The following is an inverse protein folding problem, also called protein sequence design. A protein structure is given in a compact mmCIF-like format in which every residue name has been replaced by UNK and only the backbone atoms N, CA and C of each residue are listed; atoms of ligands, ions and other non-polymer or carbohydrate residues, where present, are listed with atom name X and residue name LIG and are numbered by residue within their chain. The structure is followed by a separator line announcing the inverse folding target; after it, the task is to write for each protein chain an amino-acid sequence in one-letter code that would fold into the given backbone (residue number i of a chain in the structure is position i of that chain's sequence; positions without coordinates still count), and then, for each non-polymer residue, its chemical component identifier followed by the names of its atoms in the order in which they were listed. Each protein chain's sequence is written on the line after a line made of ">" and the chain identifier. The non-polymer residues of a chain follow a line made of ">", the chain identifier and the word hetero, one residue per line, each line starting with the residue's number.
data_IF_226775516782
#
_entry.id   IF_226775516782
#
_cell.length_a   1.000
_cell.length_b   1.000
_cell.length_c   1.000
_cell.angle_alpha   90.00
_cell.angle_beta   90.00
_cell.angle_gamma   90.00
#
_symmetry.space_group_name_H-M   'P 1'
#
loop_
_entity.id
_entity.type
_entity.pdbx_description
1 polymer ?
#
# COMPACT_ATOMS: atom_id res chain seq x y z
N UNK A 1 10.05 60.61 41.02
CA UNK A 1 10.33 59.62 40.22
C UNK A 1 9.26 58.55 39.99
N UNK A 2 8.55 58.46 38.54
CA UNK A 2 7.91 57.24 38.31
C UNK A 2 8.91 56.73 37.41
N UNK A 3 9.00 55.53 37.43
CA UNK A 3 9.39 54.32 35.98
C UNK A 3 8.88 54.10 34.72
N UNK A 4 8.89 54.38 33.87
CA UNK A 4 7.73 54.21 33.25
C UNK A 4 7.61 52.63 32.88
N UNK A 5 6.76 52.27 32.95
CA UNK A 5 6.33 50.68 32.64
C UNK A 5 6.99 50.28 30.73
N UNK A 6 7.68 49.74 31.05
CA UNK A 6 8.19 49.06 29.82
C UNK A 6 6.95 48.03 29.02
N UNK A 7 6.31 48.12 28.69
CA UNK A 7 4.98 47.11 27.55
C UNK A 7 6.16 46.78 26.87
N UNK A 8 6.22 45.13 27.95
CA UNK A 8 7.28 43.89 26.63
C UNK A 8 6.54 44.21 25.81
N UNK A 9 7.34 44.24 24.23
CA UNK A 9 6.90 43.25 23.10
C UNK A 9 6.08 42.04 22.87
N UNK A 10 4.65 42.11 23.09
CA UNK A 10 4.03 40.98 23.24
C UNK A 10 4.75 39.59 22.45
N UNK A 11 5.38 39.13 22.54
CA UNK A 11 5.74 38.13 21.71
C UNK A 11 4.65 37.41 21.01
N UNK A 12 4.87 37.19 19.76
CA UNK A 12 4.00 36.15 19.07
C UNK A 12 3.65 35.28 19.96
N UNK A 13 2.36 34.76 20.52
CA UNK A 13 2.39 33.61 21.80
C UNK A 13 2.69 32.44 20.82
N UNK A 14 4.18 31.94 21.48
CA UNK A 14 4.56 30.64 20.96
C UNK A 14 3.45 30.02 20.11
N UNK A 15 3.63 29.79 18.77
CA UNK A 15 2.49 28.98 17.73
C UNK A 15 2.40 27.76 18.39
N UNK A 16 1.33 27.75 18.70
CA UNK A 16 0.80 26.23 19.33
C UNK A 16 1.27 25.17 18.41
N UNK A 17 1.45 23.77 18.88
CA UNK A 17 1.96 22.47 17.98
C UNK A 17 0.90 22.64 16.81
N UNK A 18 -0.42 22.15 16.94
CA UNK A 18 -1.54 22.46 16.85
C UNK A 18 -1.30 23.42 15.15
N UNK A 19 -1.13 24.80 15.30
CA UNK A 19 -1.15 25.67 14.29
C UNK A 19 0.72 25.59 13.39
N UNK A 20 1.28 24.77 13.81
CA UNK A 20 2.38 24.63 13.22
C UNK A 20 2.43 23.44 12.13
N UNK A 21 1.67 22.43 12.70
CA UNK A 21 1.00 21.16 11.71
C UNK A 21 0.17 21.72 11.02
N UNK A 22 -0.92 22.24 11.39
CA UNK A 22 -2.02 23.02 10.64
C UNK A 22 -1.56 23.59 9.14
N UNK A 23 -0.31 24.38 9.64
CA UNK A 23 0.59 25.34 8.25
C UNK A 23 1.11 24.28 7.35
N UNK A 24 1.25 23.74 7.78
CA UNK A 24 2.25 22.31 7.24
C UNK A 24 0.71 21.12 6.18
N UNK A 25 0.19 20.92 6.99
CA UNK A 25 -1.31 20.18 6.25
C UNK A 25 -1.66 21.13 5.27
N UNK A 26 -1.77 22.56 5.32
CA UNK A 26 -2.28 23.30 4.35
C UNK A 26 -0.96 23.44 3.00
N UNK A 27 0.04 23.79 3.52
CA UNK A 27 1.17 23.50 2.39
C UNK A 27 1.06 22.29 1.69
N UNK A 28 0.98 21.18 2.05
CA UNK A 28 1.23 20.09 1.57
C UNK A 28 -0.29 19.89 0.27
N UNK A 29 -1.51 20.18 1.13
CA UNK A 29 -2.64 20.04 0.55
C UNK A 29 -2.83 20.95 -0.65
N UNK A 30 -2.30 22.11 -0.55
CA UNK A 30 -2.32 22.88 -1.87
C UNK A 30 -1.37 22.62 -2.31
N UNK A 31 0.25 21.81 -2.12
CA UNK A 31 0.71 21.46 -3.35
C UNK A 31 0.58 20.44 -4.15
N UNK A 32 -0.35 19.60 -3.58
CA UNK A 32 -1.12 18.27 -4.23
C UNK A 32 -2.19 18.82 -4.79
N UNK A 33 -2.92 20.14 -4.79
CA UNK A 33 -4.18 20.58 -4.80
C UNK A 33 -5.52 19.92 -4.27
N UNK A 34 -5.46 19.14 -3.19
CA UNK A 34 -6.45 18.12 -2.55
C UNK A 34 -7.09 19.04 -1.45
N UNK A 35 -8.49 18.57 -1.25
CA UNK A 35 -9.68 19.32 -0.10
C UNK A 35 -9.84 18.46 0.89
N UNK A 36 -10.21 19.00 1.67
CA UNK A 36 -10.25 18.42 2.93
C UNK A 36 -11.22 17.01 3.11
N UNK A 37 -12.29 16.79 2.33
CA UNK A 37 -13.31 16.18 1.82
C UNK A 37 -12.19 14.51 0.74
N UNK A 38 -11.42 14.98 0.10
CA UNK A 38 -10.63 14.25 -1.06
C UNK A 38 -9.66 13.68 -0.13
N UNK A 39 -8.96 13.94 0.82
CA UNK A 39 -8.31 13.71 2.12
C UNK A 39 -8.92 12.50 2.80
N UNK A 40 -10.13 12.75 3.36
CA UNK A 40 -10.82 12.00 4.12
C UNK A 40 -10.98 11.00 3.23
N UNK A 41 -11.51 10.60 2.12
CA UNK A 41 -11.74 9.96 1.30
C UNK A 41 -10.42 8.62 0.88
N UNK A 42 -9.14 9.58 0.51
CA UNK A 42 -7.53 9.29 0.61
C UNK A 42 -7.48 8.04 1.73
N UNK A 43 -7.83 8.52 3.30
CA UNK A 43 -7.65 8.12 4.30
C UNK A 43 -8.54 6.31 4.36
N UNK A 44 -10.20 7.19 4.13
CA UNK A 44 -10.63 5.86 4.28
C UNK A 44 -10.50 4.87 3.00
N UNK A 45 -9.59 4.56 1.82
CA UNK A 45 -9.41 4.10 0.84
C UNK A 45 -7.98 2.74 1.74
N UNK A 46 -7.83 3.43 2.80
CA UNK A 46 -6.61 2.80 3.33
C UNK A 46 -6.73 2.01 4.46
N UNK A 47 -8.45 2.03 4.48
CA UNK A 47 -8.75 1.46 6.03
C UNK A 47 -8.93 1.80 7.18
N UNK A 48 -9.10 3.32 7.05
CA UNK A 48 -8.76 4.02 8.45
C UNK A 48 -10.21 5.21 8.00
N UNK A 49 -11.21 5.28 8.83
CA UNK A 49 -12.15 6.05 9.13
C UNK A 49 -11.69 7.75 9.78
N UNK A 50 -11.69 8.70 9.03
CA UNK A 50 -11.49 9.82 9.33
C UNK A 50 -12.66 10.61 8.96
N UNK A 51 -13.47 11.68 9.67
CA UNK A 51 -14.32 12.57 9.56
C UNK A 51 -14.00 13.42 8.56
N UNK A 52 -14.54 14.08 7.73
CA UNK A 52 -13.88 16.00 6.30
C UNK A 52 -13.59 16.54 7.77
N UNK A 53 -14.71 17.07 8.64
CA UNK A 53 -14.99 17.66 9.92
C UNK A 53 -13.53 17.82 10.83
N UNK A 54 -13.07 16.78 10.96
CA UNK A 54 -11.58 16.66 11.51
C UNK A 54 -11.20 16.93 11.09
N UNK A 55 -10.36 16.82 9.56
CA UNK A 55 -9.08 17.00 8.50
C UNK A 55 -9.57 18.69 8.81
N UNK A 56 -10.60 19.42 9.19
CA UNK A 56 -10.72 20.66 8.65
C UNK A 56 -10.39 21.46 10.80
N UNK A 57 -10.48 20.93 10.78
CA UNK A 57 -10.00 20.76 12.29
C UNK A 57 -8.47 20.84 12.59
N UNK A 58 -8.21 19.91 11.95
CA UNK A 58 -6.33 19.53 12.04
C UNK A 58 -5.93 20.52 11.22
N UNK A 59 -6.81 21.39 9.78
CA UNK A 59 -6.20 22.43 8.67
C UNK A 59 -6.26 23.84 9.33
N UNK A 60 -7.35 23.92 10.36
CA UNK A 60 -7.32 25.07 11.30
C UNK A 60 -6.39 25.35 12.10
N UNK A 61 -5.60 24.27 12.95
CA UNK A 61 -4.84 24.45 13.67
C UNK A 61 -5.95 24.20 15.04
N UNK A 62 -6.92 23.53 15.02
CA UNK A 62 -8.17 23.33 16.43
C UNK A 62 -7.72 21.66 17.16
N UNK A 63 -6.79 21.10 16.02
CA UNK A 63 -6.49 19.97 16.68
C UNK A 63 -5.44 19.63 16.40
N UNK A 64 -4.75 18.66 17.12
CA UNK A 64 -3.36 18.49 17.26
C UNK A 64 -2.73 17.62 16.33
N UNK A 65 -1.80 17.08 15.41
CA UNK A 65 -1.49 15.74 14.39
C UNK A 65 -1.07 14.51 15.96
N UNK A 66 -0.50 15.02 16.82
CA UNK A 66 0.02 14.66 17.74
C UNK A 66 -0.98 13.60 18.78
N UNK A 67 -2.18 14.46 18.91
CA UNK A 67 -3.15 13.48 19.55
C UNK A 67 -3.98 12.31 18.75
N UNK A 68 -3.82 12.44 17.88
CA UNK A 68 -4.29 11.15 16.45
C UNK A 68 -3.73 10.01 16.78
N UNK A 69 -4.30 8.70 16.53
CA UNK A 69 -3.71 7.86 17.03
C UNK A 69 -2.62 7.27 15.72
N UNK A 70 -1.75 6.70 15.40
CA UNK A 70 -0.20 6.31 15.22
C UNK A 70 -1.02 6.32 13.57
N UNK A 71 -1.84 5.07 13.58
CA UNK A 71 -2.30 4.41 12.14
C UNK A 71 -2.76 5.23 11.43
N UNK A 72 -3.39 6.37 11.53
CA UNK A 72 -4.34 7.62 11.29
C UNK A 72 -3.38 8.28 10.27
N UNK A 73 -2.49 8.95 12.03
CA UNK A 73 -1.53 9.64 11.29
C UNK A 73 -0.54 9.97 9.68
N UNK A 74 -0.22 8.22 9.74
CA UNK A 74 0.46 7.21 9.09
C UNK A 74 -0.60 7.28 7.32
N UNK A 75 -1.90 7.06 7.71
CA UNK A 75 -2.96 6.90 6.87
C UNK A 75 -3.06 8.61 6.12
N UNK A 76 -2.87 9.37 7.11
CA UNK A 76 -2.43 10.94 6.55
C UNK A 76 -1.76 11.04 5.54
N UNK A 77 -0.23 11.13 5.94
CA UNK A 77 1.12 10.75 5.05
C UNK A 77 1.15 10.40 4.04
N UNK A 78 0.38 9.00 4.14
CA UNK A 78 0.28 8.36 2.71
C UNK A 78 -0.28 8.59 1.99
N UNK A 79 -1.75 9.43 2.48
CA UNK A 79 -2.63 10.03 1.67
C UNK A 79 -2.07 11.49 0.97
N UNK A 80 -0.92 11.95 1.78
CA UNK A 80 -0.31 13.37 1.30
C UNK A 80 0.27 13.10 0.41
N UNK A 81 1.24 12.07 0.01
CA UNK A 81 2.80 11.31 -0.80
C UNK A 81 3.42 11.90 0.01
N UNK A 82 3.55 11.94 1.36
CA UNK A 82 4.89 12.90 1.79
C UNK A 82 5.74 11.50 2.21
N UNK A 83 7.24 11.66 2.26
CA UNK A 83 8.16 10.50 3.04
C UNK A 83 8.08 10.69 4.45
N UNK A 84 7.85 9.52 4.71
CA UNK A 84 8.29 9.08 6.19
C UNK A 84 9.74 9.96 6.72
N UNK A 85 10.59 10.28 6.35
CA UNK A 85 11.70 11.14 6.54
C UNK A 85 11.06 12.79 6.65
N UNK A 86 10.58 13.03 5.68
CA UNK A 86 9.76 14.72 6.06
C UNK A 86 8.61 14.85 6.38
N UNK A 87 7.89 13.56 6.95
CA UNK A 87 7.01 13.94 7.33
C UNK A 87 7.88 14.05 9.58
N UNK A 88 8.36 13.20 9.43
CA UNK A 88 9.30 13.23 10.90
C UNK A 88 9.69 14.53 11.04
N UNK A 89 10.50 15.06 10.20
CA UNK A 89 11.40 16.25 10.26
C UNK A 89 10.74 17.16 10.08
N UNK A 90 9.34 17.82 9.64
CA UNK A 90 8.12 18.54 9.72
C UNK A 90 7.66 18.89 10.90
N UNK A 91 7.01 17.64 11.39
CA UNK A 91 6.22 17.50 12.65
C UNK A 91 6.64 16.89 13.60
N UNK A 92 8.20 16.34 13.70
CA UNK A 92 8.50 15.91 15.24
C UNK A 92 7.86 14.38 15.28
N UNK A 93 6.64 14.25 14.85
CA UNK A 93 6.32 12.52 15.13
C UNK A 93 6.58 11.71 14.52
N UNK A 94 7.02 10.57 15.26
CA UNK A 94 7.13 9.16 15.09
C UNK A 94 6.15 8.28 14.20
N UNK A 95 6.23 8.04 13.16
CA UNK A 95 6.02 7.50 11.80
C UNK A 95 6.21 5.97 12.21
N UNK A 96 5.65 5.54 11.71
CA UNK A 96 5.71 3.86 11.90
C UNK A 96 6.59 3.59 11.01
N UNK A 97 7.93 2.92 11.67
CA UNK A 97 9.47 2.54 11.05
C UNK A 97 8.50 1.92 9.38
N UNK A 98 9.03 2.20 8.29
CA UNK A 98 9.06 1.64 7.01
C UNK A 98 8.83 0.19 7.09
N UNK A 99 7.97 -0.40 7.18
CA UNK A 99 8.35 -1.37 5.89
C UNK A 99 8.43 -0.79 4.37
N UNK A 100 9.69 -0.65 4.28
CA UNK A 100 10.42 -0.31 2.82
C UNK A 100 9.71 0.05 2.02
N UNK A 101 9.46 1.42 1.02
CA UNK A 101 8.53 1.59 -0.49
C UNK A 101 9.41 1.36 -1.35
N UNK A 102 9.11 0.31 -1.87
CA UNK A 102 9.19 -0.09 -3.08
C UNK A 102 8.38 0.71 -4.24
N UNK A 103 8.75 1.83 -5.32
CA UNK A 103 8.17 2.86 -6.01
C UNK A 103 7.30 2.40 -7.20
N UNK A 104 6.08 1.63 -6.96
CA UNK A 104 5.24 1.20 -8.07
C UNK A 104 3.85 1.16 -7.81
N UNK A 105 2.80 2.18 -8.13
CA UNK A 105 1.68 1.75 -8.19
C UNK A 105 0.86 0.72 -8.73
N UNK A 106 1.01 -0.30 -8.19
CA UNK A 106 -0.16 -1.54 -8.76
C UNK A 106 -0.66 -1.56 -7.00
N UNK A 107 -2.33 -1.65 -7.67
CA UNK A 107 -3.30 -1.75 -6.80
C UNK A 107 -3.61 -3.08 -5.59
N UNK A 108 -3.60 -2.99 -4.68
CA UNK A 108 -3.63 -4.60 -4.03
C UNK A 108 -5.00 -5.16 -4.54
N UNK A 109 -4.05 -6.13 -5.86
CA UNK A 109 -3.97 -7.53 -6.23
C UNK A 109 -4.65 -8.21 -5.04
N UNK A 110 -5.70 -8.88 -4.62
CA UNK A 110 -5.72 -9.86 -3.59
C UNK A 110 -4.15 -10.61 -3.60
N UNK A 111 -3.43 -10.78 -2.76
CA UNK A 111 -2.10 -11.42 -2.99
C UNK A 111 -2.61 -12.68 -2.95
N UNK A 112 -2.51 -12.51 -4.47
CA UNK A 112 -2.21 -14.23 -5.12
C UNK A 112 -1.20 -15.16 -4.43
N UNK A 113 -1.49 -15.51 -3.71
CA UNK A 113 -0.65 -16.30 -2.74
C UNK A 113 0.03 -16.69 -4.00
N UNK A 114 1.28 -16.61 -4.10
CA UNK A 114 2.62 -17.59 -5.02
C UNK A 114 2.48 -18.34 -4.73
N UNK A 115 1.76 -19.04 -5.53
CA UNK A 115 1.40 -20.56 -5.57
C UNK A 115 2.47 -20.80 -6.24
N UNK A 116 3.46 -21.69 -5.08
CA UNK A 116 4.83 -22.21 -5.18
C UNK A 116 4.17 -23.30 -5.93
N UNK A 117 5.11 -22.99 -7.70
CA UNK A 117 4.81 -24.57 -8.74
C UNK A 117 5.13 -25.68 -7.60
N UNK A 118 4.53 -26.90 -7.89
CA UNK A 118 5.84 -27.74 -7.86
C UNK A 118 6.95 -28.40 -8.28
N UNK A 119 7.95 -28.41 -7.53
CA UNK A 119 9.55 -28.41 -8.04
C UNK A 119 9.15 -28.95 -9.33
N UNK A 120 8.55 -30.41 -9.22
CA UNK A 120 8.54 -31.18 -10.84
C UNK A 120 7.66 -30.73 -12.05
N UNK A 121 6.76 -29.99 -11.69
CA UNK A 121 5.89 -28.78 -12.90
C UNK A 121 6.52 -27.69 -12.96
N UNK A 122 7.84 -27.29 -12.21
CA UNK A 122 8.93 -26.49 -13.00
C UNK A 122 9.68 -26.75 -13.70
N UNK A 123 10.23 -27.68 -13.19
CA UNK A 123 11.41 -28.79 -13.94
C UNK A 123 10.60 -29.40 -15.30
N UNK A 124 9.00 -29.34 -15.77
CA UNK A 124 9.14 -29.56 -16.85
C UNK A 124 8.39 -28.73 -17.63
N UNK A 125 8.39 -27.69 -17.37
CA UNK A 125 7.96 -26.16 -17.80
C UNK A 125 9.88 -26.33 -18.06
N UNK A 126 10.54 -25.70 -17.66
CA UNK A 126 12.19 -25.54 -18.29
C UNK A 126 12.13 -26.55 -19.23
N UNK A 127 12.36 -27.90 -19.15
CA UNK A 127 12.71 -28.79 -20.08
C UNK A 127 11.82 -28.82 -21.45
N UNK A 128 10.52 -28.26 -21.30
CA UNK A 128 9.58 -28.56 -22.62
C UNK A 128 8.68 -27.31 -22.96
N UNK A 129 9.28 -26.27 -22.30
CA UNK A 129 8.82 -24.96 -22.88
C UNK A 129 9.13 -24.45 -24.02
N UNK A 130 10.07 -24.78 -24.90
CA UNK A 130 10.11 -25.17 -26.24
C UNK A 130 9.65 -25.76 -27.35
N UNK A 131 8.78 -27.03 -26.64
CA UNK A 131 7.88 -27.80 -27.49
C UNK A 131 6.33 -27.07 -27.58
N UNK A 132 5.54 -26.65 -26.92
CA UNK A 132 4.28 -25.86 -26.57
C UNK A 132 4.66 -24.54 -25.44
N UNK A 133 4.03 -23.59 -26.10
CA UNK A 133 4.46 -21.95 -25.57
C UNK A 133 3.09 -22.04 -24.29
N UNK A 134 2.02 -22.86 -24.73
CA UNK A 134 1.12 -22.84 -23.81
C UNK A 134 1.34 -23.33 -22.35
N UNK A 135 2.85 -23.87 -21.95
CA UNK A 135 3.20 -24.40 -20.99
C UNK A 135 3.79 -23.11 -19.84
N UNK A 136 4.26 -22.17 -20.65
CA UNK A 136 4.53 -20.39 -19.72
C UNK A 136 2.89 -20.07 -19.78
N UNK A 137 1.57 -19.93 -19.98
CA UNK A 137 0.63 -19.48 -19.30
C UNK A 137 0.59 -19.53 -18.16
N UNK A 138 0.09 -18.68 -17.33
CA UNK A 138 -0.34 -18.93 -15.41
C UNK A 138 -1.35 -19.47 -15.38
N UNK A 139 -2.53 -20.14 -16.54
CA UNK A 139 -3.86 -20.58 -16.55
C UNK A 139 -3.47 -22.29 -16.01
N UNK A 140 -2.31 -22.75 -17.47
CA UNK A 140 -1.98 -24.15 -17.35
C UNK A 140 -1.40 -24.40 -16.11
N UNK A 141 -0.38 -23.80 -15.74
CA UNK A 141 0.78 -23.68 -14.90
C UNK A 141 -0.27 -24.01 -13.00
N UNK A 142 -1.44 -23.11 -13.02
CA UNK A 142 -2.28 -22.94 -11.72
C UNK A 142 -3.28 -24.29 -11.96
N UNK A 143 -3.96 -24.84 -13.32
CA UNK A 143 -4.60 -25.71 -13.54
C UNK A 143 -3.64 -27.56 -13.48
N UNK A 144 -2.53 -27.12 -13.65
CA UNK A 144 -1.89 -27.96 -13.49
C UNK A 144 -1.41 -28.33 -12.32
N UNK A 145 -0.79 -27.38 -11.03
CA UNK A 145 -0.70 -27.76 -9.82
C UNK A 145 -1.27 -27.86 -9.04
N UNK A 146 -2.86 -27.76 -9.34
CA UNK A 146 -4.21 -28.31 -8.20
C UNK A 146 -4.43 -30.06 -8.45
N UNK A 147 -3.68 -30.41 -9.44
CA UNK A 147 -4.08 -31.78 -10.14
C UNK A 147 -3.27 -32.62 -9.07
N UNK A 148 -4.26 -33.18 -8.14
CA UNK A 148 -3.79 -34.58 -7.11
C UNK A 148 -3.28 -36.04 -7.82
N UNK A 149 -2.21 -36.08 -8.01
CA UNK A 149 -1.72 -37.29 -8.73
C UNK A 149 -2.24 -38.39 -7.10
N UNK A 150 -3.06 -39.50 -7.39
CA UNK A 150 -3.81 -40.40 -6.45
C UNK A 150 -2.26 -41.49 -6.55
N UNK A 151 -1.43 -41.48 -6.89
CA UNK A 151 -0.71 -42.75 -7.27
C UNK A 151 0.45 -41.96 -7.18
N UNK A 152 1.79 -42.29 -5.69
CA UNK A 152 3.25 -42.17 -6.19
C UNK A 152 3.44 -40.49 -6.48
N UNK A 153 4.49 -40.51 -6.38
CA UNK A 153 5.28 -39.09 -6.49
C UNK A 153 4.98 -38.46 -7.96
N UNK A 154 4.85 -36.91 -7.73
CA UNK A 154 4.78 -36.10 -8.90
C UNK A 154 6.08 -36.03 -9.53
N UNK A 155 5.98 -36.08 -11.03
CA UNK A 155 7.58 -35.94 -11.66
C UNK A 155 7.02 -35.34 -12.75
N UNK A 156 8.44 -34.62 -13.50
CA UNK A 156 7.96 -33.91 -14.87
C UNK A 156 7.59 -34.42 -15.52
N UNK A 157 7.45 -35.89 -16.20
CA UNK A 157 7.01 -36.47 -17.36
C UNK A 157 5.93 -36.87 -17.01
N UNK A 158 5.28 -36.99 -15.58
CA UNK A 158 3.96 -37.20 -15.69
C UNK A 158 2.90 -35.65 -15.95
N UNK A 159 3.42 -34.75 -15.49
CA UNK A 159 2.83 -33.63 -15.79
C UNK A 159 2.79 -33.08 -17.52
N UNK A 160 3.69 -33.72 -17.95
CA UNK A 160 4.03 -33.74 -19.77
C UNK A 160 3.02 -34.71 -20.22
N UNK A 161 3.01 -35.53 -19.73
CA UNK A 161 1.61 -36.80 -20.29
C UNK A 161 0.50 -36.31 -20.07
N UNK A 162 0.36 -35.54 -18.71
CA UNK A 162 -1.40 -35.15 -18.39
C UNK A 162 -1.46 -33.62 -19.28
N UNK A 163 -0.17 -32.88 -19.53
CA UNK A 163 -0.73 -31.76 -20.61
C UNK A 163 -0.93 -31.97 -21.46
N UNK A 164 -0.41 -33.31 -22.21
CA UNK A 164 -0.62 -33.87 -23.49
C UNK A 164 -2.15 -34.39 -23.89
N UNK A 165 -2.42 -35.46 -22.72
CA UNK A 165 -3.75 -35.74 -22.24
C UNK A 165 -4.79 -35.00 -22.43
N UNK A 166 -4.98 -33.55 -21.29
CA UNK A 166 -5.30 -32.73 -21.19
C UNK A 166 -5.78 -31.84 -23.01
N UNK A 167 -5.06 -31.46 -23.82
CA UNK A 167 -4.54 -30.95 -25.12
C UNK A 167 -5.32 -31.61 -26.24
N UNK A 168 -5.02 -33.19 -26.35
CA UNK A 168 -5.35 -34.07 -27.03
C UNK A 168 -7.05 -34.24 -26.58
N UNK A 169 -7.74 -33.98 -25.38
CA UNK A 169 -9.45 -34.24 -25.11
C UNK A 169 -9.40 -32.98 -25.01
N UNK A 170 -8.90 -31.71 -26.03
CA UNK A 170 -9.55 -30.31 -26.21
C UNK A 170 -10.15 -29.59 -24.88
N UNK A 171 -9.32 -29.94 -24.07
CA UNK A 171 -9.58 -29.07 -22.35
C UNK A 171 -8.56 -28.03 -22.19
N UNK A 172 -9.60 -26.70 -22.53
CA UNK A 172 -8.52 -25.57 -21.96
C UNK A 172 -8.78 -25.02 -20.51
N UNK A 173 -7.88 -24.80 -19.73
CA UNK A 173 -8.09 -24.60 -18.26
C UNK A 173 -8.41 -23.36 -18.43
N UNK A 174 -9.62 -22.48 -17.77
CA UNK A 174 -10.27 -20.92 -17.62
C UNK A 174 -11.52 -21.35 -18.91
N UNK A 175 -11.88 -22.67 -19.81
CA UNK A 175 -13.30 -22.21 -20.01
C UNK A 175 -14.57 -22.76 -19.50
N UNK A 176 -15.11 -21.93 -18.27
CA UNK A 176 -16.20 -21.70 -18.04
C UNK A 176 -16.97 -20.28 -17.66
#
# INVERSE_FOLDING_TARGET
>A
MQYPLQVRPSMPAAESRAQVHARLLRDWMADKGLKAPSLALSVEKQGQQISPDYIRKLVRGERELSGMPLELREAVRRALRVPAEEWEEATGLATAVDIDPDPSPTLPIPTRRTWELPDALQQMIDERKHLDPSLLEERWQQYMARQKFSSGEATADRYWNLFLLLKNAGVEPGGN
#
